data_IF_571489606957
#
_entry.id   IF_571489606957
#
_cell.length_a   1.000
_cell.length_b   1.000
_cell.length_c   1.000
_cell.angle_alpha   90.00
_cell.angle_beta   90.00
_cell.angle_gamma   90.00
#
_symmetry.space_group_name_H-M   'P 1'
#
loop_
_entity.id
_entity.type
_entity.pdbx_description
1 polymer ?
#
# COMPACT_ATOMS: atom_id res chain seq x y z
N UNK A 1 -5.34 17.67 -4.86
CA UNK A 1 -4.87 16.53 -4.54
C UNK A 1 -3.43 16.47 -4.32
N UNK A 2 -2.36 15.80 -3.22
CA UNK A 2 -1.37 15.91 -3.10
C UNK A 2 -1.06 14.31 -2.61
N UNK A 3 0.40 14.14 -2.96
CA UNK A 3 0.83 12.63 -2.70
C UNK A 3 1.14 12.93 -1.40
N UNK A 4 1.14 12.44 0.08
CA UNK A 4 1.61 12.63 1.37
C UNK A 4 1.83 11.33 1.78
N UNK A 5 3.28 11.38 2.54
CA UNK A 5 3.97 10.16 3.15
C UNK A 5 3.77 10.40 4.59
N UNK A 6 3.37 9.04 5.36
CA UNK A 6 3.43 8.76 6.44
C UNK A 6 3.81 7.83 7.26
N UNK A 7 4.98 7.86 8.24
CA UNK A 7 6.39 7.07 8.42
C UNK A 7 5.88 7.11 9.71
N UNK A 8 6.31 5.57 10.09
CA UNK A 8 5.77 4.68 11.05
C UNK A 8 7.19 3.45 11.52
N UNK A 9 7.51 4.02 12.92
CA UNK A 9 8.74 2.48 12.99
C UNK A 9 8.05 1.55 14.08
N UNK A 10 8.85 0.67 13.59
CA UNK A 10 8.68 -0.33 14.38
C UNK A 10 9.59 -0.98 15.20
N UNK A 11 9.45 -1.57 16.02
CA UNK A 11 10.93 -2.44 16.92
C UNK A 11 11.34 -4.01 16.22
N UNK A 12 9.92 -4.55 15.89
CA UNK A 12 10.03 -5.82 15.51
C UNK A 12 9.34 -5.74 13.62
N UNK A 13 9.87 -7.28 13.36
CA UNK A 13 9.48 -7.38 11.72
C UNK A 13 7.67 -8.28 11.97
N UNK A 14 7.75 -8.83 13.11
CA UNK A 14 6.13 -9.06 13.43
C UNK A 14 5.32 -8.32 13.79
N UNK A 15 5.77 -6.75 14.58
CA UNK A 15 5.03 -5.54 15.26
C UNK A 15 4.70 -5.11 13.46
N UNK A 16 5.78 -5.07 12.93
CA UNK A 16 5.62 -4.68 11.17
C UNK A 16 4.80 -5.73 10.23
N UNK A 17 4.10 -6.45 10.29
CA UNK A 17 3.14 -7.00 9.98
C UNK A 17 1.96 -7.40 9.86
N UNK A 18 1.80 -7.04 11.13
CA UNK A 18 0.33 -7.00 11.99
C UNK A 18 -0.36 -5.57 11.03
N UNK A 19 0.71 -4.81 11.71
CA UNK A 19 0.42 -3.25 11.06
C UNK A 19 0.29 -3.47 9.60
N UNK A 20 1.14 -3.69 8.74
CA UNK A 20 0.79 -3.83 7.39
C UNK A 20 -0.24 -3.98 6.76
N UNK A 21 -1.01 -5.40 7.64
CA UNK A 21 -1.99 -6.06 7.15
C UNK A 21 -3.40 -5.39 7.80
N UNK A 22 -3.39 -5.19 8.53
CA UNK A 22 -4.23 -3.78 9.16
C UNK A 22 -4.27 -2.88 8.00
N UNK A 23 -3.61 -2.03 8.03
CA UNK A 23 -3.66 -0.69 6.72
C UNK A 23 -4.23 -1.02 5.85
N UNK A 24 -3.65 -2.50 5.18
CA UNK A 24 -4.59 -3.53 3.91
C UNK A 24 -5.26 -3.64 4.02
N UNK A 25 -6.09 -4.02 5.01
CA UNK A 25 -7.29 -4.56 5.03
C UNK A 25 -8.56 -3.11 4.75
N UNK A 26 -7.77 -1.61 5.11
CA UNK A 26 -8.55 -0.65 4.97
C UNK A 26 -9.62 -0.36 3.50
N UNK A 27 -10.32 -0.17 3.32
CA UNK A 27 -11.68 0.50 2.25
C UNK A 27 -10.73 1.63 1.65
N UNK A 28 -9.56 2.38 2.17
CA UNK A 28 -9.41 3.29 1.68
C UNK A 28 -7.55 3.01 1.27
N UNK A 29 -7.56 3.09 -0.30
CA UNK A 29 -6.42 2.73 -0.59
C UNK A 29 -5.27 3.76 -0.42
N UNK A 30 -4.31 3.03 -0.33
CA UNK A 30 -3.19 3.63 0.29
C UNK A 30 -1.72 3.02 -0.40
N UNK A 31 -0.72 3.43 -0.90
CA UNK A 31 0.44 2.87 -1.62
C UNK A 31 1.44 2.46 0.11
N UNK A 32 1.97 1.47 0.29
CA UNK A 32 2.38 1.06 1.38
C UNK A 32 4.07 0.32 0.96
N UNK A 33 5.13 1.08 2.31
CA UNK A 33 6.26 0.58 1.36
C UNK A 33 7.01 0.09 2.67
N UNK A 34 7.99 -0.74 2.83
CA UNK A 34 8.52 -1.13 4.22
C UNK A 34 10.31 -0.75 3.67
N UNK A 35 11.07 -0.29 5.07
CA UNK A 35 12.32 -0.46 4.77
C UNK A 35 12.91 -1.17 6.14
N UNK A 36 13.94 -1.49 5.60
CA UNK A 36 14.57 -2.05 7.08
C UNK A 36 15.65 -0.46 7.53
N UNK A 37 15.84 -0.44 8.77
CA UNK A 37 16.99 0.50 9.37
C UNK A 37 17.70 -0.51 9.69
N UNK A 38 18.92 -1.35 9.27
CA UNK A 38 19.94 -1.76 9.44
C UNK A 38 20.60 -1.71 11.23
N UNK A 39 19.34 -1.20 12.40
CA UNK A 39 19.68 -1.46 13.09
C UNK A 39 18.43 -2.38 14.01
N UNK A 40 17.79 -3.24 13.48
CA UNK A 40 16.71 -4.25 13.24
C UNK A 40 15.63 -3.62 13.72
N UNK A 41 15.64 -1.88 13.19
CA UNK A 41 14.10 -1.51 13.57
C UNK A 41 13.78 -1.22 11.64
N UNK A 42 12.21 -1.14 11.68
CA UNK A 42 11.89 -1.34 10.37
C UNK A 42 10.43 -0.05 10.28
N UNK A 43 10.54 0.79 9.06
CA UNK A 43 9.67 1.64 8.55
C UNK A 43 8.82 0.89 7.67
N UNK A 44 7.21 1.73 8.35
CA UNK A 44 6.13 1.33 7.04
C UNK A 44 6.14 2.88 6.74
N UNK A 45 6.15 2.96 5.61
CA UNK A 45 5.66 4.03 4.58
C UNK A 45 3.83 4.17 4.10
N UNK A 46 3.32 4.84 4.45
CA UNK A 46 1.72 4.84 4.06
C UNK A 46 1.69 5.82 2.67
N UNK A 47 1.35 6.17 2.01
CA UNK A 47 1.33 7.12 0.79
C UNK A 47 -0.62 7.23 0.92
N UNK A 48 -0.51 8.18 0.84
CA UNK A 48 -2.22 8.85 0.34
C UNK A 48 -2.32 10.13 -0.27
N UNK A 49 -3.30 10.15 -1.09
CA UNK A 49 -3.23 11.08 -1.85
C UNK A 49 -4.67 11.87 -0.90
N UNK A 50 -3.99 13.02 -0.46
CA UNK A 50 -5.31 14.01 0.45
C UNK A 50 -5.09 15.26 0.04
N UNK A 51 -6.27 15.86 0.58
CA UNK A 51 -5.91 17.33 0.14
C UNK A 51 -4.87 18.20 1.01
N UNK A 52 -4.17 19.07 0.59
CA UNK A 52 -2.49 19.86 1.92
C UNK A 52 -3.74 20.61 2.68
N UNK A 53 -3.95 19.97 3.66
CA UNK A 53 -4.19 21.33 4.33
C UNK A 53 -4.38 20.10 6.06
N UNK A 54 -3.71 21.06 6.93
CA UNK A 54 -3.23 20.84 8.18
C UNK A 54 -4.64 19.83 8.66
N UNK A 55 -5.96 19.91 8.77
CA UNK A 55 -6.78 19.54 9.54
C UNK A 55 -7.00 17.95 8.47
N UNK A 56 -6.60 17.76 7.32
CA UNK A 56 -6.80 16.76 6.92
C UNK A 56 -5.37 15.82 7.16
N UNK A 57 -4.47 16.26 7.61
CA UNK A 57 -2.93 15.40 7.32
C UNK A 57 -3.30 15.07 8.95
N UNK A 58 -3.60 15.98 9.78
CA UNK A 58 -3.71 15.60 11.31
C UNK A 58 -5.04 14.14 11.61
N UNK A 59 -5.77 14.61 10.87
CA UNK A 59 -7.01 13.68 10.53
C UNK A 59 -6.32 12.09 9.95
N UNK A 60 -5.46 12.32 9.17
CA UNK A 60 -5.08 11.09 8.31
C UNK A 60 -4.00 10.44 9.58
N UNK A 61 -2.83 11.48 9.97
CA UNK A 61 -1.84 10.94 11.07
C UNK A 61 -2.43 9.82 12.24
N UNK A 62 -4.29 10.98 12.60
CA UNK A 62 -4.81 10.25 13.93
C UNK A 62 -5.30 8.82 13.49
N UNK A 63 -6.01 8.44 12.21
CA UNK A 63 -6.52 7.43 12.02
C UNK A 63 -5.47 6.59 11.77
N UNK A 64 -4.17 6.50 11.07
CA UNK A 64 -2.98 5.80 10.90
C UNK A 64 -2.59 5.55 11.93
N UNK A 65 -2.60 6.22 12.75
CA UNK A 65 -1.86 5.70 14.32
C UNK A 65 -2.53 4.96 15.30
N UNK A 66 -3.61 5.55 15.13
CA UNK A 66 -4.72 4.26 15.47
C UNK A 66 -4.74 2.82 15.20
N UNK A 67 -4.50 3.13 14.06
CA UNK A 67 -4.60 1.55 13.48
C UNK A 67 -3.36 0.50 13.68
N UNK A 68 -2.08 1.26 13.68
CA UNK A 68 -0.62 0.67 14.24
C UNK A 68 -0.78 0.62 15.29
N UNK A 69 -1.05 1.36 16.58
CA UNK A 69 -1.03 1.26 18.33
C UNK A 69 -1.06 0.22 18.43
N UNK A 70 -1.81 -0.54 18.25
CA UNK A 70 -2.22 -1.87 18.69
C UNK A 70 -0.77 -2.85 18.63
N UNK A 71 -0.22 -2.64 17.09
CA UNK A 71 0.74 -3.12 16.80
C UNK A 71 2.25 -2.84 17.10
N UNK A 72 2.46 -1.81 18.25
CA UNK A 72 3.88 -0.95 18.65
C UNK A 72 4.29 0.19 17.82
N UNK A 73 3.61 0.29 16.48
CA UNK A 73 3.97 1.22 15.41
C UNK A 73 4.05 2.64 16.03
N UNK A 74 5.09 3.42 16.39
CA UNK A 74 5.16 4.90 16.36
C UNK A 74 5.61 6.04 15.61
N UNK A 75 4.22 7.07 15.14
CA UNK A 75 4.80 8.10 14.06
C UNK A 75 6.21 8.30 14.12
N UNK A 76 6.66 8.67 13.21
CA UNK A 76 8.03 9.31 13.23
C UNK A 76 7.74 10.51 12.08
N UNK A 77 7.37 10.57 11.34
CA UNK A 77 7.03 11.96 10.30
C UNK A 77 6.52 11.91 9.09
N UNK A 78 5.29 13.07 8.80
CA UNK A 78 4.78 12.82 7.36
C UNK A 78 5.81 13.84 6.68
N UNK A 79 5.57 13.68 5.25
CA UNK A 79 6.02 14.61 4.20
C UNK A 79 5.27 14.27 2.83
N UNK A 80 5.21 15.79 2.13
CA UNK A 80 5.01 15.32 0.66
C UNK A 80 5.69 14.61 0.15
N UNK A 81 5.01 13.39 -0.94
CA UNK A 81 5.35 12.77 -1.90
C UNK A 81 6.07 13.46 -2.99
N UNK A 82 6.93 14.33 -2.96
CA UNK A 82 7.45 14.89 -4.18
C UNK A 82 8.42 13.57 -4.96
N UNK A 83 8.53 13.72 -6.29
CA UNK A 83 9.55 12.82 -7.39
C UNK A 83 9.77 13.74 -8.45
N UNK A 84 11.23 13.53 -8.79
CA UNK A 84 11.75 14.50 -9.66
C UNK A 84 11.76 13.54 -11.03
N UNK A 85 11.15 14.26 -12.29
CA UNK A 85 10.56 13.81 -13.54
C UNK A 85 11.40 15.16 -14.62
N UNK A 86 12.37 14.60 -14.75
CA UNK A 86 12.99 15.23 -15.40
C UNK A 86 13.80 16.64 -14.50
N UNK A 87 14.13 17.93 -15.23
CA UNK A 87 14.49 18.99 -14.88
C UNK A 87 13.28 19.59 -13.60
N UNK A 88 11.94 18.76 -13.55
CA UNK A 88 10.89 19.23 -12.17
C UNK A 88 10.61 18.20 -11.43
N UNK A 89 9.70 19.06 -10.44
CA UNK A 89 9.75 18.67 -9.09
C UNK A 89 8.27 18.68 -9.29
N UNK A 90 7.64 17.36 -9.10
CA UNK A 90 6.13 16.97 -9.67
C UNK A 90 5.63 15.86 -7.74
N UNK A 91 4.52 16.19 -7.93
CA UNK A 91 3.87 15.22 -6.95
C UNK A 91 4.09 13.58 -7.17
N UNK A 92 4.33 12.94 -6.54
CA UNK A 92 4.04 11.76 -7.08
C UNK A 92 2.38 11.05 -7.34
N UNK A 93 2.46 11.00 -8.78
CA UNK A 93 1.01 10.16 -9.16
C UNK A 93 1.26 8.91 -8.23
N UNK A 94 -0.10 8.24 -7.75
CA UNK A 94 -0.34 6.75 -7.30
C UNK A 94 -0.73 6.60 -8.38
N UNK A 95 0.19 5.40 -9.23
CA UNK A 95 -0.16 4.51 -10.09
C UNK A 95 -1.65 3.79 -10.30
N UNK A 96 -2.64 3.71 -11.54
CA UNK A 96 -3.88 3.37 -11.44
C UNK A 96 -3.73 1.94 -11.58
N UNK A 97 -2.43 1.30 -12.01
CA UNK A 97 -2.22 0.09 -11.90
C UNK A 97 -1.86 -0.55 -10.96
N UNK A 98 -1.42 0.39 -9.75
CA UNK A 98 -1.23 0.24 -8.07
C UNK A 98 -2.53 -0.23 -7.44
N UNK A 99 -3.07 0.92 -7.92
CA UNK A 99 -5.04 0.70 -7.65
C UNK A 99 -5.57 -0.82 -8.12
N UNK A 100 -5.39 -1.03 -8.91
CA UNK A 100 -6.63 -1.71 -9.50
C UNK A 100 -5.96 -3.36 -8.43
N UNK A 101 -4.18 -3.28 -8.52
CA UNK A 101 -3.79 -4.50 -8.09
C UNK A 101 -4.35 -4.62 -6.70
N UNK A 102 -3.88 -3.14 -5.94
CA UNK A 102 -4.74 -3.77 -4.51
C UNK A 102 -5.83 -3.95 -4.52
N UNK A 103 -7.39 -3.63 -5.37
CA UNK A 103 -8.21 -3.89 -5.50
C UNK A 103 -8.18 -5.84 -5.49
N UNK A 104 -7.11 -6.15 -6.57
CA UNK A 104 -7.53 -7.78 -7.01
C UNK A 104 -6.82 -8.14 -6.14
N UNK A 105 -5.77 -7.88 -5.41
CA UNK A 105 -5.01 -8.79 -4.42
C UNK A 105 -5.47 -8.81 -3.16
N UNK A 106 -6.08 -9.88 -2.57
CA UNK A 106 -6.23 -9.75 -1.18
C UNK A 106 -4.73 -9.67 -0.32
N UNK A 107 -4.82 -9.21 1.21
CA UNK A 107 -3.43 -8.55 2.01
C UNK A 107 -2.90 -10.35 1.89
N UNK A 108 -2.11 -10.64 0.76
CA UNK A 108 -0.76 -11.47 0.87
C UNK A 108 0.07 -11.73 1.77
N UNK A 109 0.21 -12.82 2.50
CA UNK A 109 1.31 -12.85 3.58
C UNK A 109 2.07 -12.49 3.25
N UNK A 110 2.48 -11.35 4.42
CA UNK A 110 3.46 -10.63 4.94
C UNK A 110 4.54 -10.83 5.00
N UNK A 111 5.02 -12.35 4.36
CA UNK A 111 6.16 -12.75 4.46
C UNK A 111 7.28 -12.14 3.23
N UNK A 112 6.67 -11.32 2.27
CA UNK A 112 7.88 -10.79 0.98
C UNK A 112 7.79 -9.69 1.12
N UNK A 113 6.93 -9.02 1.53
CA UNK A 113 6.79 -7.46 1.85
C UNK A 113 6.97 -6.77 0.48
N UNK A 114 6.83 -7.57 -0.67
CA UNK A 114 6.39 -7.02 -2.07
C UNK A 114 4.81 -7.57 -2.23
N UNK A 115 4.25 -6.33 -2.60
CA UNK A 115 2.80 -6.61 -3.15
C UNK A 115 2.87 -7.57 -4.84
N UNK A 116 2.46 -8.53 -4.64
CA UNK A 116 2.32 -9.77 -5.88
C UNK A 116 2.76 -10.73 -5.20
N UNK A 117 1.65 -12.07 -5.31
CA UNK A 117 1.43 -12.53 -6.49
C UNK A 117 0.04 -12.27 -6.55
N UNK A 118 0.15 -11.84 -7.83
CA UNK A 118 -1.55 -12.08 -8.57
C UNK A 118 -1.54 -13.26 -8.70
N UNK A 119 -3.09 -13.61 -7.99
CA UNK A 119 -3.48 -15.28 -8.12
C UNK A 119 -3.38 -15.70 -9.54
N UNK A 120 -2.12 -16.37 -9.78
CA UNK A 120 -1.93 -17.06 -11.36
C UNK A 120 -2.97 -17.41 -11.95
N UNK A 121 -3.77 -18.62 -10.83
CA UNK A 121 -4.64 -19.39 -10.75
C UNK A 121 -5.64 -18.42 -11.29
N UNK A 122 -6.36 -17.20 -11.19
CA UNK A 122 -7.30 -16.56 -11.49
C UNK A 122 -7.49 -16.10 -12.50
N UNK A 123 -5.86 -15.55 -13.38
CA UNK A 123 -5.87 -15.47 -14.40
C UNK A 123 -5.67 -16.57 -15.21
N UNK A 124 -5.50 -17.39 -15.25
CA UNK A 124 -4.92 -18.96 -15.73
C UNK A 124 -6.96 -19.54 -15.81
N UNK A 125 -7.51 -19.49 -14.72
CA UNK A 125 -9.00 -19.34 -14.88
C UNK A 125 -9.81 -18.97 -15.86
N UNK A 126 -9.36 -17.38 -15.87
CA UNK A 126 -9.95 -16.72 -16.84
C UNK A 126 -9.78 -17.11 -18.20
N UNK A 127 -8.87 -17.21 -18.26
CA UNK A 127 -8.15 -17.76 -19.70
C UNK A 127 -8.76 -19.16 -20.45
N UNK A 128 -8.57 -20.17 -19.42
CA UNK A 128 -9.19 -21.75 -19.60
C UNK A 128 -10.32 -21.26 -20.07
N UNK A 129 -11.64 -20.75 -19.06
CA UNK A 129 -13.03 -20.31 -19.05
C UNK A 129 -12.92 -19.89 -20.74
N UNK A 130 -12.28 -18.60 -20.99
CA UNK A 130 -12.47 -18.27 -22.49
C UNK A 130 -12.34 -19.54 -23.32
N UNK A 131 -11.14 -19.95 -23.45
CA UNK A 131 -11.00 -21.35 -24.64
C UNK A 131 -12.21 -21.98 -24.79
N UNK A 132 -12.77 -22.64 -23.51
CA UNK A 132 -13.47 -23.27 -23.16
C UNK A 132 -14.99 -23.17 -24.05
N UNK A 133 -15.15 -21.49 -23.51
CA UNK A 133 -16.46 -21.12 -24.04
C UNK A 133 -16.14 -20.38 -25.52
N UNK A 134 -15.09 -20.45 -26.54
CA UNK A 134 -14.73 -19.91 -27.37
C UNK A 134 -14.98 -21.82 -28.57
N UNK A 135 -14.27 -22.59 -27.71
CA UNK A 135 -14.49 -24.24 -28.31
C UNK A 135 -15.87 -24.45 -28.53
N UNK A 136 -16.81 -24.09 -27.74
CA UNK A 136 -18.02 -24.54 -27.24
C UNK A 136 -19.13 -23.84 -28.29
N UNK A 137 -18.45 -22.71 -29.04
CA UNK A 137 -19.24 -21.92 -29.64
C UNK A 137 -20.14 -21.02 -29.56
N UNK A 138 -20.09 -20.52 -28.15
CA UNK A 138 -21.26 -19.36 -27.64
C UNK A 138 -20.07 -17.85 -27.63
N UNK A 139 -19.49 -17.90 -28.70
CA UNK A 139 -18.64 -16.40 -29.31
C UNK A 139 -18.51 -16.86 -30.96
#
# INVERSE_FOLDING_TARGET
MQSVVFIFEFSTLIALRGAFKKVHERTDFAEKTVKELGNGRYQLRITKLIKLNEENIEKHRTELTSDVKGYGGSFVSWKVHKVVSGNNIDNKKVSNTSKLLYMLTTAGDARTYRQYKVPLFSILFTIVLFLVLSFVGVV
#
